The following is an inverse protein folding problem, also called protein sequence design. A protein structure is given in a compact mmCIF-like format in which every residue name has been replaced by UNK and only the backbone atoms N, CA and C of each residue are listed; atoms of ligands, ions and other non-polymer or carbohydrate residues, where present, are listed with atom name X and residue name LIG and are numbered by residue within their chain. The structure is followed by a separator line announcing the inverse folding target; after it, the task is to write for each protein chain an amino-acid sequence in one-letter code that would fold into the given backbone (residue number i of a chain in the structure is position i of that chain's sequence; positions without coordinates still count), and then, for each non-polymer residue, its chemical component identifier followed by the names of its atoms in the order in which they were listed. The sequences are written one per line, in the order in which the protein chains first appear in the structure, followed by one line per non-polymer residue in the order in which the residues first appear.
data_IF_751362096274
#
_entry.id   IF_751362096274
#
_cell.length_a   1.000
_cell.length_b   1.000
_cell.length_c   1.000
_cell.angle_alpha   90.00
_cell.angle_beta   90.00
_cell.angle_gamma   90.00
#
_symmetry.space_group_name_H-M   'P 1'
#
loop_
_entity.id
_entity.type
_entity.pdbx_description
1 polymer ?
#
# COMPACT_ATOMS: atom_id res chain seq x y z
N UNK A 1 -0.78 3.25 8.02
CA UNK A 1 0.02 2.63 6.80
C UNK A 1 -1.11 2.72 5.46
N UNK A 2 -0.50 3.28 4.36
CA UNK A 2 -1.74 3.07 3.32
C UNK A 2 -0.34 2.92 1.86
N UNK A 3 -0.86 1.45 1.20
CA UNK A 3 -0.04 1.49 0.03
C UNK A 3 -1.53 1.45 -0.97
N UNK A 4 -0.86 1.87 -2.28
CA UNK A 4 -1.29 2.14 -3.37
C UNK A 4 -1.56 1.35 -4.56
N UNK A 5 -2.52 1.13 -5.24
CA UNK A 5 -3.16 0.67 -6.07
C UNK A 5 -4.06 1.30 -6.95
N UNK A 6 -3.54 1.28 -8.28
CA UNK A 6 -4.00 2.26 -9.76
C UNK A 6 -4.37 1.45 -10.71
N UNK A 7 -5.60 1.41 -11.54
CA UNK A 7 -5.51 0.41 -12.66
C UNK A 7 -6.47 1.19 -13.28
N UNK A 8 -6.03 1.28 -14.48
CA UNK A 8 -6.00 1.78 -15.88
C UNK A 8 -6.63 0.99 -16.97
N UNK A 9 -7.28 1.65 -17.91
CA UNK A 9 -7.54 0.88 -19.06
C UNK A 9 -6.38 0.89 -20.30
N UNK A 10 -5.58 1.64 -20.37
CA UNK A 10 -4.54 1.81 -21.73
C UNK A 10 -2.75 2.31 -20.48
N UNK A 11 -2.23 2.07 -21.17
CA UNK A 11 -1.03 2.00 -20.71
C UNK A 11 -0.54 3.63 -20.50
N UNK A 12 -0.13 4.14 -19.63
CA UNK A 12 0.01 5.46 -19.41
C UNK A 12 -1.15 6.42 -18.99
N UNK A 13 -2.30 6.21 -18.80
CA UNK A 13 -3.98 6.32 -18.27
C UNK A 13 -3.81 7.28 -17.08
N UNK A 14 -2.65 7.34 -16.36
CA UNK A 14 -2.83 8.15 -15.68
C UNK A 14 -2.46 7.16 -14.66
N UNK A 15 -2.48 6.38 -14.67
CA UNK A 15 -2.14 5.52 -13.30
C UNK A 15 -1.11 6.08 -12.10
N UNK A 16 0.38 6.42 -12.73
CA UNK A 16 1.31 6.98 -11.70
C UNK A 16 0.54 8.50 -11.43
N UNK A 17 -0.22 9.43 -11.90
CA UNK A 17 -0.93 10.49 -11.05
C UNK A 17 -1.59 10.45 -10.36
N UNK A 18 -2.58 9.59 -10.48
CA UNK A 18 -3.68 9.03 -9.21
C UNK A 18 -2.88 8.43 -8.32
N UNK A 19 -1.61 7.45 -8.20
CA UNK A 19 -0.80 6.94 -7.59
C UNK A 19 -0.11 8.37 -6.68
N UNK A 20 0.11 9.01 -7.53
CA UNK A 20 0.75 10.55 -6.77
C UNK A 20 0.06 10.91 -5.65
N UNK A 21 -1.12 11.34 -6.15
CA UNK A 21 -2.33 12.12 -5.95
C UNK A 21 -2.82 11.61 -4.09
N UNK A 22 -3.09 9.70 -4.25
CA UNK A 22 -2.88 9.16 -3.04
C UNK A 22 -2.03 8.95 -2.01
N UNK A 23 -0.96 8.79 -2.96
CA UNK A 23 0.55 8.95 -1.88
C UNK A 23 0.07 10.52 -1.23
N UNK A 24 0.03 11.46 -1.40
CA UNK A 24 0.31 13.25 -1.51
C UNK A 24 -1.21 12.97 0.05
N UNK A 25 -2.21 12.46 -0.57
CA UNK A 25 -3.65 12.79 0.59
C UNK A 25 -2.86 11.95 1.19
N UNK A 26 -2.91 10.89 1.59
CA UNK A 26 -2.10 9.96 2.62
C UNK A 26 -1.07 10.23 3.61
N UNK A 27 -0.28 11.27 3.08
CA UNK A 27 1.14 12.13 3.72
C UNK A 27 0.40 13.16 4.21
N UNK A 28 -0.59 13.84 3.79
CA UNK A 28 -1.60 14.70 4.55
C UNK A 28 -2.24 14.22 5.89
N UNK A 29 -2.58 13.31 5.72
CA UNK A 29 -3.01 12.54 6.55
C UNK A 29 -2.49 12.02 7.56
N UNK A 30 -1.34 12.33 7.60
CA UNK A 30 -0.32 12.37 8.66
C UNK A 30 0.21 10.38 8.25
N UNK A 31 -0.61 9.77 7.54
CA UNK A 31 -0.18 8.08 7.43
C UNK A 31 1.12 8.12 6.55
N UNK A 32 1.83 6.50 6.92
CA UNK A 32 3.05 6.55 5.87
C UNK A 32 2.52 5.41 4.81
N UNK A 33 3.16 6.43 3.84
CA UNK A 33 2.68 5.58 2.29
C UNK A 33 3.65 4.45 2.46
N UNK A 34 3.43 3.50 1.35
CA UNK A 34 4.25 2.11 2.08
C UNK A 34 4.26 1.62 0.45
N UNK A 35 5.48 1.27 -0.49
CA UNK A 35 5.04 0.63 -1.20
C UNK A 35 5.51 -0.73 -0.84
N UNK A 36 5.54 -1.33 -2.34
CA UNK A 36 6.52 -2.91 -2.59
C UNK A 36 7.48 -3.15 -2.73
N UNK A 37 7.78 -4.26 -3.77
CA UNK A 37 8.90 -4.74 -3.92
C UNK A 37 9.84 -4.32 -5.03
N UNK A 38 10.96 -3.08 -5.25
CA UNK A 38 12.00 -3.22 -6.29
C UNK A 38 11.35 -2.50 -7.76
N UNK A 39 11.56 -3.07 -8.78
CA UNK A 39 10.49 -2.33 -9.61
C UNK A 39 9.44 -2.46 -10.31
N UNK A 40 8.69 -3.54 -9.64
CA UNK A 40 7.15 -3.87 -10.08
C UNK A 40 6.29 -2.95 -9.34
N UNK A 41 6.93 -2.12 -8.24
CA UNK A 41 5.90 -1.35 -7.01
C UNK A 41 6.89 -0.11 -6.65
N UNK A 42 7.75 0.72 -7.93
CA UNK A 42 8.39 1.62 -7.27
C UNK A 42 7.52 3.33 -6.85
N UNK A 43 6.13 3.21 -7.14
CA UNK A 43 5.83 4.22 -5.84
C UNK A 43 4.05 3.31 -6.00
N UNK A 44 3.82 2.19 -5.69
CA UNK A 44 2.75 1.51 -5.54
C UNK A 44 2.63 0.38 -6.50
N UNK A 45 1.75 -0.41 -6.97
CA UNK A 45 0.50 -0.95 -7.95
C UNK A 45 0.40 -0.39 -9.26
N UNK A 46 0.79 -0.36 -10.44
CA UNK A 46 0.28 0.35 -11.25
C UNK A 46 -0.13 -0.57 -12.36
N UNK A 47 -1.91 -0.92 -12.68
CA UNK A 47 -2.03 -2.11 -13.79
C UNK A 47 -2.91 -1.15 -15.03
N UNK A 48 -2.56 -2.14 -15.92
CA UNK A 48 -3.84 -1.62 -17.00
C UNK A 48 -4.06 -3.26 -17.15
N UNK A 49 -5.82 -2.70 -18.17
CA UNK A 49 -6.41 -3.87 -18.46
C UNK A 49 -6.34 -4.23 -19.85
N UNK A 50 -4.94 -3.21 -20.53
CA UNK A 50 -4.60 -3.74 -22.21
C UNK A 50 -5.72 -3.42 -22.92
N UNK A 51 -6.25 -2.35 -22.91
CA UNK A 51 -7.35 -1.47 -23.88
C UNK A 51 -8.76 -2.92 -23.62
N UNK A 52 -8.63 -3.94 -22.50
CA UNK A 52 -9.63 -4.57 -22.65
C UNK A 52 -10.82 -3.69 -21.72
N UNK A 53 -12.21 -3.87 -21.79
CA UNK A 53 -13.40 -3.58 -21.09
C UNK A 53 -13.99 -4.40 -20.63
N UNK A 54 -14.00 -5.68 -20.50
CA UNK A 54 -15.21 -6.54 -19.68
C UNK A 54 -13.97 -6.53 -18.20
N UNK A 55 -15.24 -6.81 -17.25
CA UNK A 55 -15.03 -6.80 -15.85
C UNK A 55 -13.76 -7.69 -15.46
N UNK A 56 -13.36 -9.09 -16.62
CA UNK A 56 -12.49 -9.63 -15.67
C UNK A 56 -11.05 -10.09 -16.27
N UNK A 57 -10.92 -8.49 -17.20
CA UNK A 57 -9.82 -8.31 -18.34
C UNK A 57 -8.70 -9.16 -17.64
N UNK A 58 -8.45 -8.81 -16.28
CA UNK A 58 -7.15 -8.76 -15.11
C UNK A 58 -7.07 -10.50 -15.01
N UNK A 59 -8.18 -11.15 -14.69
CA UNK A 59 -7.84 -12.49 -14.88
C UNK A 59 -7.69 -13.15 -15.99
N UNK A 60 -8.05 -12.67 -16.84
CA UNK A 60 -7.64 -13.10 -18.52
C UNK A 60 -6.36 -13.00 -19.23
N UNK A 61 -6.08 -12.15 -18.57
CA UNK A 61 -4.79 -11.52 -18.87
C UNK A 61 -3.79 -12.34 -17.97
N UNK A 62 -3.82 -12.17 -16.92
CA UNK A 62 -2.84 -13.45 -16.12
C UNK A 62 -2.94 -14.42 -16.98
N UNK A 63 -4.57 -15.36 -17.13
CA UNK A 63 -4.13 -16.83 -17.68
C UNK A 63 -3.51 -17.11 -18.99
N UNK A 64 -3.33 -15.60 -19.67
CA UNK A 64 -2.67 -15.17 -21.26
C UNK A 64 -1.21 -15.08 -20.89
N UNK A 65 -0.77 -15.14 -19.84
CA UNK A 65 0.70 -14.89 -19.23
C UNK A 65 1.00 -13.47 -19.66
N UNK A 66 0.60 -12.75 -19.50
CA UNK A 66 0.41 -11.08 -19.65
C UNK A 66 1.46 -10.70 -18.57
N UNK A 67 2.34 -10.41 -19.17
CA UNK A 67 3.95 -10.10 -18.01
C UNK A 67 3.48 -8.57 -17.45
N UNK A 68 2.99 -7.76 -17.76
CA UNK A 68 2.38 -6.32 -17.48
C UNK A 68 1.35 -6.64 -15.85
N UNK A 69 0.24 -7.73 -16.17
CA UNK A 69 -0.43 -8.08 -15.41
C UNK A 69 0.23 -9.10 -14.37
N UNK A 70 1.41 -9.90 -14.59
CA UNK A 70 1.69 -10.42 -13.66
C UNK A 70 2.34 -9.30 -12.31
N UNK A 71 3.42 -8.54 -13.39
CA UNK A 71 4.33 -7.57 -12.72
C UNK A 71 3.16 -6.73 -11.45
N UNK A 72 2.18 -6.45 -12.17
CA UNK A 72 0.96 -5.67 -11.18
C UNK A 72 0.53 -6.66 -10.28
N UNK A 73 0.17 -7.81 -10.50
CA UNK A 73 -0.24 -8.97 -9.57
C UNK A 73 0.69 -9.29 -8.35
N UNK A 74 2.09 -8.95 -8.77
CA UNK A 74 3.46 -9.17 -7.97
C UNK A 74 3.57 -7.94 -7.13
N UNK A 75 3.57 -7.01 -7.39
CA UNK A 75 3.50 -5.46 -6.60
C UNK A 75 1.97 -5.43 -5.74
N UNK A 76 1.39 -5.63 -5.93
CA UNK A 76 -0.19 -5.68 -4.78
C UNK A 76 0.02 -6.50 -3.75
N UNK A 77 0.56 -7.87 -3.79
CA UNK A 77 1.32 -8.44 -3.09
C UNK A 77 2.48 -8.76 -2.51
N UNK A 78 3.19 -7.75 -3.07
CA UNK A 78 4.51 -7.13 -1.79
C UNK A 78 3.95 -6.33 -1.34
N UNK A 79 3.48 -5.10 -1.80
CA UNK A 79 2.45 -3.77 -0.75
C UNK A 79 2.37 -4.28 0.11
N UNK A 80 1.01 -5.27 0.17
CA UNK A 80 0.32 -5.75 1.62
C UNK A 80 1.31 -6.51 2.62
N UNK A 81 2.34 -7.23 2.07
CA UNK A 81 3.11 -7.63 2.89
C UNK A 81 4.33 -6.65 3.46
N UNK A 82 4.68 -5.78 3.04
CA UNK A 82 5.34 -4.75 2.97
C UNK A 82 4.65 -3.99 4.15
N UNK A 83 3.45 -3.47 4.32
CA UNK A 83 2.66 -2.91 4.93
C UNK A 83 2.25 -3.60 6.57
N UNK A 84 2.31 -4.86 6.01
CA UNK A 84 1.92 -5.58 7.55
C UNK A 84 3.43 -5.32 8.41
N UNK A 85 4.89 -5.97 7.38
CA UNK A 85 6.05 -5.23 8.28
C UNK A 85 6.60 -4.27 8.72
N UNK A 86 5.66 -2.98 7.88
CA UNK A 86 5.82 -1.65 8.61
C UNK A 86 4.64 -1.98 9.91
N UNK A 87 3.94 -2.64 10.14
CA UNK A 87 2.96 -3.04 11.36
C UNK A 87 3.62 -2.83 12.41
N UNK A 88 4.07 -3.96 11.99
CA UNK A 88 5.00 -4.72 12.91
C UNK A 88 6.37 -3.67 13.83
N UNK A 89 6.62 -3.54 12.39
CA UNK A 89 7.74 -2.35 13.30
C UNK A 89 7.64 -1.09 14.34
N UNK A 90 6.42 -0.62 13.52
CA UNK A 90 6.13 0.18 13.91
C UNK A 90 5.18 0.22 15.64
N UNK A 91 4.39 -0.87 15.51
CA UNK A 91 4.58 -1.78 16.84
C UNK A 91 4.88 -2.19 17.78
N UNK A 92 6.16 -2.28 17.59
CA UNK A 92 7.19 -2.95 18.17
C UNK A 92 8.22 -2.17 18.57
N UNK A 93 8.19 -0.61 18.29
CA UNK A 93 8.86 0.57 18.09
C UNK A 93 8.25 0.93 19.41
N UNK A 94 6.76 1.40 19.35
CA UNK A 94 6.01 1.81 19.93
C UNK A 94 5.90 1.39 21.62
N UNK A 95 6.10 -0.30 21.42
CA UNK A 95 5.89 -0.81 23.00
C UNK A 95 7.69 -0.64 23.59
N UNK A 96 8.68 -0.52 22.53
CA UNK A 96 9.97 -0.51 22.87
C UNK A 96 9.95 0.95 24.20
N UNK A 97 9.58 1.79 22.69
CA UNK A 97 9.65 3.74 23.07
C UNK A 97 8.79 3.94 24.39
N UNK A 98 7.84 3.02 25.02
CA UNK A 98 6.40 3.04 25.78
C UNK A 98 6.54 4.48 26.49
N UNK A 99 8.26 4.14 27.50
CA UNK A 99 8.36 5.52 28.27
C UNK A 99 8.63 6.89 27.66
N UNK A 100 9.39 7.04 26.72
CA UNK A 100 9.49 8.57 25.91
C UNK A 100 8.25 8.58 25.38
N UNK A 101 7.36 7.75 24.34
CA UNK A 101 6.47 8.33 23.72
C UNK A 101 5.15 8.46 24.25
N UNK A 102 5.15 8.14 25.67
CA UNK A 102 3.59 8.01 26.41
C UNK A 102 3.45 9.08 27.00
N UNK A 103 4.59 10.21 27.28
CA UNK A 103 4.67 11.00 27.54
C UNK A 103 3.66 12.52 26.75
N UNK A 104 3.51 12.03 25.70
CA UNK A 104 3.01 13.05 24.44
C UNK A 104 1.71 12.39 24.29
N UNK A 105 0.77 13.16 24.46
CA UNK A 105 -0.85 13.00 24.42
C UNK A 105 -0.96 12.94 23.04
N UNK A 106 -0.34 12.84 21.93
CA UNK A 106 -0.78 12.31 20.65
C UNK A 106 -0.42 11.16 20.43
N UNK A 107 -0.30 10.41 21.18
CA UNK A 107 0.22 8.83 21.15
C UNK A 107 -0.66 7.96 22.17
N UNK A 108 -1.74 8.56 23.23
CA UNK A 108 -2.27 7.90 24.05
C UNK A 108 -3.68 7.12 23.61
N UNK A 109 -4.28 7.20 22.14
CA UNK A 109 -5.26 6.71 21.69
C UNK A 109 -4.12 5.36 21.40
N UNK A 110 -3.29 5.18 21.12
CA UNK A 110 -2.49 3.61 20.45
C UNK A 110 -2.06 3.12 21.42
N UNK A 111 -1.84 3.98 22.56
CA UNK A 111 -1.48 2.92 24.28
C UNK A 111 -2.78 2.35 24.60
N UNK A 112 -4.00 2.82 24.82
CA UNK A 112 -5.56 2.63 24.93
C UNK A 112 -5.55 1.27 24.12
N UNK A 113 -5.48 1.06 23.12
CA UNK A 113 -5.96 -0.01 22.10
C UNK A 113 -4.77 -0.57 22.02
N UNK A 114 -3.31 -0.87 22.34
CA UNK A 114 -2.13 -1.80 23.01
C UNK A 114 -3.18 -2.77 24.20
N UNK A 115 -3.11 -1.71 24.74
CA UNK A 115 -3.40 -2.35 26.41
C UNK A 115 -4.87 -3.36 26.35
N UNK A 116 -5.42 -2.95 25.44
CA UNK A 116 -6.81 -3.36 25.25
C UNK A 116 -6.69 -4.81 24.28
N UNK A 117 -5.66 -5.04 23.98
CA UNK A 117 -5.81 -6.31 23.13
C UNK A 117 -6.43 -6.01 21.38
N UNK A 118 -6.73 -5.21 21.31
CA UNK A 118 -7.79 -4.67 20.35
C UNK A 118 -6.61 -4.64 18.87
N UNK A 119 -5.15 -4.78 19.01
CA UNK A 119 -4.37 -4.66 17.80
C UNK A 119 -3.22 -5.55 17.69
#
# INVERSE_FOLDING_TARGET
MIGVISQGMHLFSGQEHATTELINHALIMGSLPVTGDLWESYIGALGWTENRGEKDSINLLQNEGSFDVHSTINACKTIGKRCMQMAIILRSGLKAEREELSQDPAFEFIYKKLDLGDV
#
